data_IF_786146115754
#
_entry.id   IF_786146115754
#
_cell.length_a   1.000
_cell.length_b   1.000
_cell.length_c   1.000
_cell.angle_alpha   90.00
_cell.angle_beta   90.00
_cell.angle_gamma   90.00
#
_symmetry.space_group_name_H-M   'P 1'
#
loop_
_entity.id
_entity.type
_entity.pdbx_description
1 polymer ?
#
# COMPACT_ATOMS: atom_id res chain seq x y z
N UNK A 1 -2.81 0.70 32.71
CA UNK A 1 -2.29 0.63 31.38
C UNK A 1 -3.32 0.14 30.26
N UNK A 2 -3.74 1.44 29.87
CA UNK A 2 -4.71 1.14 28.86
C UNK A 2 -4.50 0.38 27.70
N UNK A 3 -5.19 -0.34 26.94
CA UNK A 3 -4.80 -1.32 26.05
C UNK A 3 -4.56 0.20 24.62
N UNK A 4 -3.70 0.14 23.97
CA UNK A 4 -4.16 0.74 22.72
C UNK A 4 -5.20 0.72 21.83
N UNK A 5 -5.95 1.94 21.89
CA UNK A 5 -7.16 1.85 21.04
C UNK A 5 -6.98 1.98 19.88
N UNK A 6 -7.75 0.58 19.68
CA UNK A 6 -7.57 0.19 18.17
C UNK A 6 -8.22 1.47 17.09
N UNK A 7 -7.13 2.07 16.50
CA UNK A 7 -7.55 2.84 15.00
C UNK A 7 -8.69 1.90 14.52
N UNK A 8 -9.79 2.59 14.77
CA UNK A 8 -11.25 2.84 14.03
C UNK A 8 -11.09 2.83 13.11
N UNK A 9 -11.63 1.37 11.98
CA UNK A 9 -12.43 1.23 11.52
C UNK A 9 -13.17 2.62 10.27
N UNK A 10 -12.40 2.26 8.47
CA UNK A 10 -13.06 3.31 7.50
C UNK A 10 -13.29 4.50 7.51
N UNK A 11 -12.64 5.31 7.95
CA UNK A 11 -12.93 6.57 8.26
C UNK A 11 -11.45 7.21 7.29
N UNK A 12 -11.73 8.22 6.37
CA UNK A 12 -10.54 8.62 5.68
C UNK A 12 -10.07 9.75 6.69
N UNK A 13 -9.30 9.74 7.05
CA UNK A 13 -8.21 10.54 7.53
C UNK A 13 -8.04 12.13 6.90
N UNK A 14 -8.12 12.14 5.87
CA UNK A 14 -7.73 13.46 5.03
C UNK A 14 -9.21 13.91 4.45
N UNK A 15 -10.20 13.83 5.00
CA UNK A 15 -11.61 14.21 4.75
C UNK A 15 -11.74 14.65 5.94
N UNK A 16 -10.85 14.88 7.43
CA UNK A 16 -11.19 15.72 8.14
C UNK A 16 -10.41 17.30 7.58
N UNK A 17 -11.15 18.34 7.91
CA UNK A 17 -10.62 19.58 7.27
C UNK A 17 -9.31 20.13 8.16
N UNK A 18 -9.31 19.41 9.91
CA UNK A 18 -8.21 19.97 10.37
C UNK A 18 -6.91 19.31 9.75
N UNK A 19 -7.28 18.08 9.40
CA UNK A 19 -5.38 17.39 8.86
C UNK A 19 -5.32 17.77 7.57
N UNK A 20 -6.00 18.06 6.77
CA UNK A 20 -5.93 19.09 5.45
C UNK A 20 -5.02 20.24 6.09
N UNK A 21 -5.89 21.18 7.05
CA UNK A 21 -5.02 22.53 7.13
C UNK A 21 -3.78 22.25 7.86
N UNK A 22 -3.66 21.30 8.52
CA UNK A 22 -1.58 21.12 9.09
C UNK A 22 -1.15 20.66 8.52
N UNK A 23 -1.60 19.94 7.78
CA UNK A 23 -0.94 18.98 6.01
C UNK A 23 -0.54 20.11 5.40
N UNK A 24 -1.56 21.17 5.19
CA UNK A 24 -0.93 22.07 4.89
C UNK A 24 0.35 22.78 4.83
N UNK A 25 0.09 23.21 6.34
CA UNK A 25 0.95 24.02 7.16
C UNK A 25 2.37 23.50 7.19
N UNK A 26 2.81 22.07 6.88
CA UNK A 26 3.74 21.43 7.40
C UNK A 26 4.31 21.53 6.12
N UNK A 27 3.31 21.27 5.20
CA UNK A 27 4.21 21.33 4.01
C UNK A 27 4.69 22.16 3.40
N UNK A 28 4.15 23.85 3.71
CA UNK A 28 4.52 24.95 3.29
C UNK A 28 5.38 25.34 4.36
N UNK A 29 5.48 24.94 5.82
CA UNK A 29 7.31 25.39 6.40
C UNK A 29 7.87 24.47 6.34
N UNK A 30 8.01 23.38 5.61
CA UNK A 30 9.12 22.69 4.66
C UNK A 30 9.31 23.19 3.62
N UNK A 31 8.93 23.73 2.76
CA UNK A 31 8.92 24.45 1.39
C UNK A 31 9.93 23.51 0.64
N UNK A 32 10.73 23.86 -0.03
CA UNK A 32 11.67 22.83 -0.94
C UNK A 32 12.70 21.84 0.03
N UNK A 33 12.86 22.34 1.66
CA UNK A 33 13.50 21.29 2.21
C UNK A 33 13.33 19.79 2.52
N UNK A 34 13.99 18.92 2.57
CA UNK A 34 14.01 17.16 2.96
C UNK A 34 13.37 17.23 4.34
N UNK A 35 12.07 16.77 4.78
CA UNK A 35 12.13 16.01 5.85
C UNK A 35 12.96 14.98 6.31
N UNK A 36 13.78 15.11 6.92
CA UNK A 36 14.88 13.92 7.22
C UNK A 36 14.75 13.23 8.51
N UNK A 37 13.54 14.00 9.33
CA UNK A 37 13.23 13.11 10.83
C UNK A 37 11.64 13.58 11.11
N UNK A 38 11.09 12.33 11.90
CA UNK A 38 9.63 13.03 12.70
C UNK A 38 9.78 12.67 13.99
N UNK A 39 9.51 12.96 15.14
CA UNK A 39 9.56 12.85 16.42
C UNK A 39 7.91 12.52 17.16
N UNK A 40 7.27 11.45 17.36
CA UNK A 40 6.30 11.32 18.77
C UNK A 40 6.47 11.64 19.58
N UNK A 41 5.73 13.03 20.14
CA UNK A 41 5.67 13.23 21.74
C UNK A 41 4.90 12.46 22.34
N UNK A 42 5.58 11.83 23.28
CA UNK A 42 4.62 11.04 24.62
C UNK A 42 3.99 11.94 25.38
N UNK A 43 2.97 11.30 25.82
CA UNK A 43 1.91 11.78 26.80
C UNK A 43 2.71 12.50 28.34
N UNK A 44 3.97 11.64 28.92
CA UNK A 44 5.15 12.39 29.54
C UNK A 44 6.12 13.29 28.99
N UNK A 45 5.93 13.82 27.90
CA UNK A 45 7.26 15.04 27.17
C UNK A 45 8.47 14.01 26.45
N UNK A 46 7.96 12.92 26.53
CA UNK A 46 9.21 11.87 26.02
C UNK A 46 9.06 12.34 24.29
N UNK A 47 9.92 12.04 23.57
CA UNK A 47 9.83 12.25 22.22
C UNK A 47 10.74 10.89 21.54
N UNK A 48 9.95 10.32 21.13
CA UNK A 48 10.53 9.03 19.32
C UNK A 48 10.51 9.36 18.78
N UNK A 49 11.67 9.30 18.22
CA UNK A 49 12.14 9.66 16.92
C UNK A 49 11.20 8.76 15.78
N UNK A 50 10.62 8.24 14.92
CA UNK A 50 9.60 7.53 13.90
C UNK A 50 11.37 7.41 13.32
N UNK A 51 10.99 5.84 12.76
CA UNK A 51 11.79 5.46 11.44
C UNK A 51 11.86 6.02 10.38
N UNK A 52 13.08 5.66 9.50
CA UNK A 52 13.18 6.61 8.23
C UNK A 52 12.01 6.27 7.05
N UNK A 53 11.73 5.35 6.91
CA UNK A 53 10.62 4.23 6.26
C UNK A 53 9.45 4.86 6.74
N UNK A 54 9.10 5.06 8.38
CA UNK A 54 7.69 5.88 8.47
C UNK A 54 7.91 6.92 8.56
N UNK A 55 9.21 7.83 8.37
CA UNK A 55 8.80 9.00 7.45
C UNK A 55 8.54 9.48 6.81
N UNK A 56 9.07 8.47 5.98
CA UNK A 56 8.83 8.58 4.08
C UNK A 56 7.38 8.56 3.70
N UNK A 57 6.53 7.66 4.51
CA UNK A 57 5.10 7.28 4.46
C UNK A 57 4.38 8.56 5.13
N UNK A 58 4.57 9.01 6.12
CA UNK A 58 3.85 10.10 6.88
C UNK A 58 4.14 11.58 5.70
N UNK A 59 5.41 11.25 5.28
CA UNK A 59 5.45 12.94 3.99
C UNK A 59 4.49 12.77 3.01
N UNK A 60 4.65 11.27 2.62
CA UNK A 60 4.13 10.95 1.58
C UNK A 60 2.38 11.19 2.12
N UNK A 61 1.52 11.27 2.84
CA UNK A 61 0.55 11.43 3.52
C UNK A 61 0.00 12.50 3.62
N UNK A 62 1.60 14.04 3.97
CA UNK A 62 1.13 15.14 4.49
C UNK A 62 1.15 15.46 3.21
N UNK A 63 1.90 15.05 1.93
CA UNK A 63 1.59 16.00 0.87
C UNK A 63 0.17 15.50 0.38
N UNK A 64 -0.49 14.15 -0.06
CA UNK A 64 -1.81 14.13 -0.49
C UNK A 64 -2.81 14.36 0.16
N UNK A 65 -2.26 14.49 1.50
CA UNK A 65 -3.56 15.34 1.90
C UNK A 65 -3.54 16.77 2.08
N UNK A 66 -2.42 17.50 1.67
CA UNK A 66 -2.70 19.05 1.29
C UNK A 66 -3.04 19.13 -0.09
N UNK A 67 -2.48 18.58 -0.88
CA UNK A 67 -3.45 18.41 -2.30
C UNK A 67 -4.64 18.54 -2.26
N UNK A 68 -5.57 18.07 -1.06
CA UNK A 68 -6.97 17.65 -0.73
C UNK A 68 -7.44 16.43 -1.27
N UNK A 69 -6.00 15.27 -1.27
CA UNK A 69 -6.80 13.70 -1.79
C UNK A 69 -7.47 13.35 -0.64
N UNK A 70 -8.17 11.99 -1.19
CA UNK A 70 -9.06 11.76 -0.34
C UNK A 70 -7.93 10.30 0.34
N UNK A 71 -7.27 10.33 1.09
CA UNK A 71 -6.07 9.36 1.93
C UNK A 71 -6.84 8.53 2.92
N UNK A 72 -6.96 7.35 2.89
CA UNK A 72 -7.29 6.72 4.34
C UNK A 72 -6.13 5.47 4.42
N UNK A 73 -6.33 4.95 5.87
CA UNK A 73 -5.56 3.99 6.41
C UNK A 73 -6.08 2.97 6.56
N UNK A 74 -5.70 1.86 5.78
CA UNK A 74 -6.10 0.48 5.78
C UNK A 74 -5.72 -0.36 6.15
N UNK A 75 -6.29 -1.69 7.37
CA UNK A 75 -5.27 -2.20 8.17
C UNK A 75 -5.17 -3.62 7.07
N UNK A 76 -4.08 -3.87 6.31
CA UNK A 76 -4.23 -5.37 5.80
C UNK A 76 -4.05 -5.73 6.60
N UNK A 77 -5.22 -6.83 6.35
CA UNK A 77 -4.70 -8.40 7.23
C UNK A 77 -4.27 -9.04 6.50
N UNK A 78 -3.38 -9.78 6.94
CA UNK A 78 -2.11 -10.87 6.46
C UNK A 78 -3.37 -12.24 4.88
N UNK A 79 -4.98 -12.55 5.46
CA UNK A 79 -5.39 -12.70 4.03
C UNK A 79 -6.17 -11.35 3.79
N UNK A 80 -6.49 -11.81 2.30
CA UNK A 80 -6.99 -10.86 1.08
C UNK A 80 -8.25 -12.21 0.82
N UNK A 81 -9.34 -11.48 1.21
CA UNK A 81 -10.89 -12.00 0.02
C UNK A 81 -10.39 -12.50 -1.09
N UNK A 82 -11.02 -13.22 -2.07
CA UNK A 82 -10.59 -12.98 -3.60
C UNK A 82 -11.26 -11.94 -4.33
N UNK A 83 -11.85 -10.88 -3.97
CA UNK A 83 -12.10 -9.77 -4.43
C UNK A 83 -11.09 -9.42 -4.33
N UNK A 84 -10.34 -9.11 -2.86
CA UNK A 84 -8.87 -7.91 -3.00
C UNK A 84 -8.10 -8.18 -3.53
N UNK A 85 -7.63 -9.70 -3.60
CA UNK A 85 -6.61 -10.39 -4.25
C UNK A 85 -6.75 -9.91 -5.64
N UNK A 86 -8.00 -10.33 -6.85
CA UNK A 86 -7.90 -9.73 -8.01
C UNK A 86 -8.15 -8.54 -7.97
N UNK A 87 -8.62 -7.36 -7.58
CA UNK A 87 -8.05 -6.22 -7.26
C UNK A 87 -6.72 -6.20 -7.40
N UNK A 88 -6.01 -6.12 -6.51
CA UNK A 88 -4.18 -6.07 -6.23
C UNK A 88 -3.86 -6.49 -7.45
N UNK A 89 -4.08 -7.58 -8.29
CA UNK A 89 -3.25 -8.38 -8.97
C UNK A 89 -3.65 -7.67 -10.58
N UNK A 90 -4.87 -7.18 -10.27
CA UNK A 90 -4.93 -5.64 -11.38
C UNK A 90 -6.16 -6.86 -12.60
N UNK A 91 -6.81 -8.13 -12.14
CA UNK A 91 -7.45 -8.91 -12.90
C UNK A 91 -9.15 -9.39 -12.07
N UNK A 92 -10.40 -9.49 -12.99
CA UNK A 92 -11.22 -9.99 -13.00
C UNK A 92 -11.14 -11.22 -11.39
N UNK A 93 -12.29 -11.45 -10.63
CA UNK A 93 -12.19 -12.24 -9.41
C UNK A 93 -12.43 -14.00 -10.46
N UNK A 94 -12.94 -13.84 -11.34
CA UNK A 94 -13.19 -15.38 -12.56
C UNK A 94 -11.50 -15.89 -12.59
N UNK A 95 -10.86 -14.71 -13.09
CA UNK A 95 -9.22 -14.92 -13.30
C UNK A 95 -8.59 -15.40 -11.91
N UNK A 96 -8.41 -14.70 -11.30
CA UNK A 96 -8.12 -14.94 -9.86
C UNK A 96 -8.50 -16.59 -9.38
N UNK A 97 -9.51 -16.96 -9.58
CA UNK A 97 -10.18 -18.31 -9.13
C UNK A 97 -9.64 -19.00 -10.04
N UNK A 98 -9.65 -19.00 -11.55
CA UNK A 98 -8.39 -19.95 -12.33
C UNK A 98 -7.07 -20.35 -12.21
N UNK A 99 -6.56 -19.50 -11.72
CA UNK A 99 -5.37 -19.25 -10.93
C UNK A 99 -5.22 -20.14 -9.86
N UNK A 100 -5.96 -20.24 -9.04
CA UNK A 100 -6.21 -21.06 -7.28
C UNK A 100 -6.36 -22.52 -8.67
N UNK A 101 -7.31 -22.59 -9.06
CA UNK A 101 -7.78 -23.92 -9.60
C UNK A 101 -6.84 -24.62 -10.42
N UNK A 102 -5.93 -23.97 -10.87
CA UNK A 102 -4.55 -24.09 -11.84
C UNK A 102 -2.64 -24.98 -10.25
N UNK A 103 -3.40 -23.92 -9.58
CA UNK A 103 -1.97 -23.90 -8.63
C UNK A 103 -1.58 -22.80 -8.62
N UNK A 104 -1.40 -22.15 -9.54
CA UNK A 104 -0.59 -20.95 -9.67
C UNK A 104 -0.77 -19.86 -8.25
N UNK A 105 -1.52 -19.95 -7.66
CA UNK A 105 -2.05 -19.53 -6.32
C UNK A 105 -2.28 -19.89 -5.58
N UNK A 106 -1.78 -19.87 -4.01
CA UNK A 106 -2.32 -21.03 -3.26
C UNK A 106 -3.64 -19.84 -2.30
N UNK A 107 -4.77 -20.80 -1.76
CA UNK A 107 -5.51 -20.05 -1.62
C UNK A 107 -5.96 -21.52 -0.37
N UNK A 108 -6.47 -21.06 0.78
CA UNK A 108 -7.49 -21.41 1.59
C UNK A 108 -8.56 -21.35 2.29
N UNK A 109 -9.36 -22.09 2.95
CA UNK A 109 -10.80 -22.36 3.02
C UNK A 109 -10.65 -21.50 4.73
N UNK A 110 -11.35 -21.01 5.18
CA UNK A 110 -11.25 -20.24 6.62
C UNK A 110 -12.86 -20.10 6.56
N UNK A 111 -13.22 -21.06 6.84
CA UNK A 111 -15.15 -21.42 7.50
C UNK A 111 -15.66 -21.67 5.59
N UNK A 112 -16.49 -21.04 5.69
CA UNK A 112 -17.29 -21.26 4.17
C UNK A 112 -16.40 -20.28 2.82
N UNK A 113 -15.41 -19.09 3.06
CA UNK A 113 -15.09 -18.21 2.66
C UNK A 113 -13.36 -18.78 2.21
N UNK A 114 -13.04 -18.73 0.72
CA UNK A 114 -11.89 -18.70 0.46
C UNK A 114 -10.91 -17.49 0.54
N UNK A 115 -9.75 -17.41 1.44
CA UNK A 115 -8.60 -16.58 1.87
C UNK A 115 -7.65 -17.19 0.96
N UNK A 116 -6.42 -15.53 0.52
CA UNK A 116 -5.32 -16.04 0.17
C UNK A 116 -4.52 -15.37 0.59
N UNK A 117 -2.94 -15.62 1.06
CA UNK A 117 -2.37 -14.37 2.21
C UNK A 117 -1.78 -13.79 0.82
N UNK A 118 -1.55 -12.48 1.65
CA UNK A 118 -1.40 -11.67 0.83
C UNK A 118 0.48 -11.56 0.14
N UNK A 119 0.95 -12.24 0.88
CA UNK A 119 2.64 -12.07 0.33
C UNK A 119 2.65 -13.17 -1.11
N UNK A 120 2.04 -14.42 -0.88
CA UNK A 120 1.63 -15.31 -2.12
C UNK A 120 1.10 -14.11 -3.36
N UNK A 121 0.24 -13.54 -3.29
CA UNK A 121 -0.41 -12.78 -4.20
C UNK A 121 0.13 -11.26 -4.75
N UNK A 122 1.14 -10.63 -3.76
CA UNK A 122 2.48 -9.61 -3.99
C UNK A 122 3.36 -10.40 -5.48
N UNK A 123 4.14 -11.97 -4.69
CA UNK A 123 5.10 -12.67 -4.77
C UNK A 123 4.43 -12.81 -6.58
N UNK A 124 3.42 -12.90 -6.60
CA UNK A 124 2.62 -13.66 -8.16
C UNK A 124 2.46 -12.28 -8.55
N UNK A 125 2.33 -11.37 -8.07
CA UNK A 125 2.18 -9.61 -9.35
C UNK A 125 3.57 -9.61 -9.74
N UNK A 126 4.59 -9.58 -8.46
CA UNK A 126 5.68 -9.81 -9.00
C UNK A 126 6.64 -10.24 -10.09
N UNK A 127 6.40 -11.67 -10.17
CA UNK A 127 6.71 -12.42 -11.08
C UNK A 127 6.14 -12.12 -12.38
N UNK A 128 4.89 -11.75 -12.38
CA UNK A 128 3.77 -11.74 -13.66
C UNK A 128 4.68 -10.18 -14.13
N UNK A 129 4.84 -9.20 -12.99
CA UNK A 129 5.65 -7.80 -13.69
C UNK A 129 7.01 -8.36 -14.89
N UNK A 130 7.76 -8.82 -13.97
CA UNK A 130 9.07 -9.54 -14.31
C UNK A 130 8.95 -10.02 -15.98
N UNK A 131 8.09 -11.16 -16.13
CA UNK A 131 7.81 -11.67 -17.13
C UNK A 131 7.47 -10.80 -18.28
N UNK A 132 6.71 -9.75 -17.83
CA UNK A 132 6.15 -8.83 -18.92
C UNK A 132 7.21 -7.72 -19.41
N UNK A 133 8.33 -7.50 -18.35
CA UNK A 133 9.67 -6.77 -19.14
C UNK A 133 10.37 -7.91 -19.63
N UNK A 134 10.28 -8.97 -18.90
CA UNK A 134 11.34 -9.64 -20.18
C UNK A 134 10.84 -9.76 -21.46
N UNK A 135 9.80 -10.09 -21.46
CA UNK A 135 8.85 -10.05 -23.33
C UNK A 135 9.22 -9.12 -24.11
N UNK A 136 8.71 -8.12 -23.02
CA UNK A 136 9.13 -6.68 -23.78
C UNK A 136 10.40 -6.77 -24.18
N UNK A 137 11.58 -7.09 -23.90
CA UNK A 137 13.10 -6.96 -23.59
C UNK A 137 13.43 -7.91 -25.21
N UNK A 138 12.68 -8.50 -24.95
CA UNK A 138 12.83 -9.97 -25.98
C UNK A 138 12.05 -9.87 -27.70
N UNK A 139 11.58 -8.51 -27.76
CA UNK A 139 10.73 -7.84 -28.91
C UNK A 139 11.42 -6.96 -29.37
N UNK A 140 12.08 -6.06 -28.26
CA UNK A 140 13.26 -5.05 -28.11
C UNK A 140 14.08 -5.53 -29.39
N UNK A 141 14.90 -6.36 -28.82
CA UNK A 141 16.54 -7.10 -29.34
C UNK A 141 15.81 -7.50 -30.86
N UNK A 142 14.90 -8.42 -30.94
CA UNK A 142 14.15 -8.91 -32.49
C UNK A 142 13.98 -7.68 -33.21
N UNK A 143 13.44 -7.20 -32.38
CA UNK A 143 13.23 -5.67 -33.69
C UNK A 143 15.05 -5.41 -34.52
N UNK A 144 15.69 -4.81 -33.58
CA UNK A 144 16.89 -4.92 -33.61
C UNK A 144 17.69 -5.59 -34.62
N UNK A 145 17.43 -6.80 -34.51
CA UNK A 145 17.90 -8.25 -35.66
C UNK A 145 17.95 -7.50 -36.99
N UNK A 146 16.76 -7.11 -37.40
CA UNK A 146 16.13 -6.58 -38.79
C UNK A 146 16.11 -5.62 -39.14
N UNK A 147 17.19 -4.48 -38.93
CA UNK A 147 17.54 -3.41 -39.53
C UNK A 147 19.63 -3.88 -39.68
#
# INVERSE_FOLDING_TARGET
>A
MTPAKALATKEDLAADPTVRRDAVRVVGDAGDRVVTAALLELDDGTTLPVPPALTGALVTFLHAAADGAEVGIRTVTADLTTTGAAQLLGVSRPTLMKLVDRGDLPARKVGSHTRLRRDDVLALRERRRQARVAAAAELLAAGEAFD
#
